data_IF_441839501718
#
_entry.id   IF_441839501718
#
_cell.length_a   1.000
_cell.length_b   1.000
_cell.length_c   1.000
_cell.angle_alpha   90.00
_cell.angle_beta   90.00
_cell.angle_gamma   90.00
#
_symmetry.space_group_name_H-M   'P 1'
#
loop_
_entity.id
_entity.type
_entity.pdbx_description
1 polymer ?
#
# COMPACT_ATOMS: atom_id res chain seq x y z
N UNK A 1 -21.91 -13.97 2.71
CA UNK A 1 -20.56 -13.89 2.37
C UNK A 1 -20.05 -13.27 1.17
N UNK A 2 -19.46 -11.98 1.30
CA UNK A 2 -18.41 -11.88 -0.31
C UNK A 2 -17.89 -13.36 -0.49
N UNK A 3 -17.68 -13.52 -1.67
CA UNK A 3 -16.76 -14.51 -2.41
C UNK A 3 -15.57 -13.62 -2.33
N UNK A 4 -14.41 -14.30 -1.86
CA UNK A 4 -13.15 -13.44 -1.95
C UNK A 4 -12.56 -14.57 -2.99
N UNK A 5 -11.69 -14.24 -3.85
CA UNK A 5 -11.17 -14.70 -5.12
C UNK A 5 -9.39 -14.29 -4.80
N UNK A 6 -8.49 -14.92 -4.43
CA UNK A 6 -7.55 -14.92 -4.91
C UNK A 6 -6.55 -15.66 -6.18
N UNK A 7 -5.45 -15.22 -6.79
CA UNK A 7 -5.46 -15.49 -7.90
C UNK A 7 -3.65 -15.19 -7.67
N UNK A 8 -2.96 -15.92 -8.79
CA UNK A 8 -1.35 -15.75 -8.66
C UNK A 8 -0.86 -16.10 -10.05
N UNK A 9 -0.07 -15.25 -10.55
CA UNK A 9 0.83 -15.20 -11.74
C UNK A 9 1.66 -16.40 -11.84
N UNK A 10 1.58 -17.37 -12.87
CA UNK A 10 2.38 -18.69 -13.16
C UNK A 10 4.08 -17.96 -13.74
N UNK A 11 4.77 -18.61 -13.69
CA UNK A 11 6.64 -18.15 -14.84
C UNK A 11 6.45 -18.35 -16.01
N UNK A 12 4.95 -18.84 -16.46
CA UNK A 12 4.49 -18.66 -18.33
C UNK A 12 3.66 -17.61 -18.29
N UNK A 13 2.59 -16.90 -16.92
CA UNK A 13 2.00 -15.71 -17.45
C UNK A 13 0.51 -16.53 -17.15
N UNK A 14 0.68 -17.64 -17.10
CA UNK A 14 -1.06 -18.33 -16.35
C UNK A 14 -1.50 -17.83 -15.15
N UNK A 15 -2.53 -18.02 -15.04
CA UNK A 15 -3.82 -17.44 -13.53
C UNK A 15 -3.75 -18.73 -13.13
N UNK A 16 -3.57 -18.67 -11.87
CA UNK A 16 -3.42 -19.89 -10.86
C UNK A 16 -4.45 -19.49 -10.08
N UNK A 17 -5.35 -20.25 -9.73
CA UNK A 17 -6.36 -20.17 -8.41
C UNK A 17 -6.15 -20.89 -7.27
N UNK A 18 -5.07 -20.89 -6.35
CA UNK A 18 -4.18 -21.56 -5.92
C UNK A 18 -5.29 -22.04 -4.36
N UNK A 19 -5.07 -23.54 -3.71
CA UNK A 19 -6.18 -23.69 -2.67
C UNK A 19 -5.39 -22.52 -1.43
N UNK A 20 -6.15 -21.64 -0.72
CA UNK A 20 -5.63 -21.18 0.22
C UNK A 20 -6.06 -21.82 1.96
N UNK A 21 -5.58 -21.62 2.67
CA UNK A 21 -6.29 -21.71 4.24
C UNK A 21 -6.96 -20.53 5.02
N UNK A 22 -7.63 -20.82 5.94
CA UNK A 22 -8.39 -19.56 6.30
C UNK A 22 -7.11 -18.61 6.92
N UNK A 23 -7.97 -17.66 6.89
CA UNK A 23 -6.92 -16.21 7.77
C UNK A 23 -6.12 -15.66 6.29
N UNK A 24 -6.64 -15.10 5.10
CA UNK A 24 -5.87 -14.29 4.68
C UNK A 24 -6.42 -12.63 4.81
N UNK A 25 -5.22 -11.82 5.24
CA UNK A 25 -4.90 -10.87 5.63
C UNK A 25 -4.55 -10.08 4.55
N UNK A 26 -5.14 -8.64 4.36
CA UNK A 26 -4.92 -7.89 3.81
C UNK A 26 -5.25 -6.57 4.87
N UNK A 27 -3.40 -5.64 4.75
CA UNK A 27 -3.52 -4.81 5.61
C UNK A 27 -2.89 -3.54 4.65
N UNK A 28 -3.70 -2.57 4.86
CA UNK A 28 -2.86 -0.81 4.48
C UNK A 28 -2.48 0.35 5.63
N UNK A 29 -1.91 0.58 5.23
CA UNK A 29 -1.25 2.18 6.38
C UNK A 29 -1.77 3.60 5.66
N UNK A 30 -2.24 4.03 6.37
CA UNK A 30 -2.77 5.45 5.56
C UNK A 30 -1.62 6.33 5.08
N UNK A 31 0.23 6.16 5.97
CA UNK A 31 1.18 6.13 6.34
C UNK A 31 2.47 5.43 5.83
N UNK A 32 3.48 5.66 5.93
CA UNK A 32 4.52 4.98 5.97
C UNK A 32 4.63 3.78 5.78
N UNK A 33 3.88 2.94 4.61
CA UNK A 33 4.25 1.56 4.00
C UNK A 33 3.32 1.12 3.25
N UNK A 34 3.54 0.18 2.45
CA UNK A 34 2.94 -0.45 1.48
C UNK A 34 1.85 -1.19 2.09
N UNK A 35 0.68 -1.53 0.85
CA UNK A 35 -0.65 -2.47 1.37
C UNK A 35 0.24 -3.74 1.65
N UNK A 36 0.24 -4.67 2.47
CA UNK A 36 0.71 -5.95 2.75
C UNK A 36 -0.89 -7.37 2.74
N UNK A 37 -0.46 -8.19 1.86
CA UNK A 37 -1.29 -9.28 1.71
C UNK A 37 -0.42 -10.29 2.06
N UNK A 38 -1.06 -11.32 2.83
CA UNK A 38 -0.81 -12.22 3.96
C UNK A 38 -1.79 -13.57 3.52
N UNK A 39 -1.24 -14.63 2.71
CA UNK A 39 -2.27 -15.79 2.49
C UNK A 39 -1.11 -17.18 2.36
N UNK A 40 -1.68 -18.36 3.22
CA UNK A 40 -1.01 -19.43 3.39
C UNK A 40 -2.05 -20.27 1.84
N UNK A 41 -0.94 -21.10 1.18
CA UNK A 41 -0.60 -21.69 -0.24
C UNK A 41 -0.99 -23.01 0.73
N UNK A 42 -2.05 -23.80 0.27
CA UNK A 42 -2.05 -25.22 0.56
C UNK A 42 -1.04 -26.40 0.16
N UNK A 43 -0.96 -26.95 0.20
CA UNK A 43 -0.60 -28.01 -0.58
C UNK A 43 -0.99 -28.66 -1.67
N UNK A 44 -0.78 -28.86 -2.90
CA UNK A 44 -1.99 -29.19 -4.03
C UNK A 44 -0.82 -30.04 -4.94
N UNK A 45 -1.43 -31.40 -5.72
CA UNK A 45 -0.68 -32.10 -6.99
C UNK A 45 -0.76 -31.07 -7.89
N UNK A 46 -2.30 -30.47 -8.35
CA UNK A 46 -2.08 -29.75 -9.48
C UNK A 46 -1.34 -28.31 -9.43
N UNK A 47 -0.95 -27.72 -8.24
CA UNK A 47 0.07 -26.70 -8.15
C UNK A 47 1.72 -27.21 -8.55
N UNK A 48 2.11 -28.61 -8.45
CA UNK A 48 2.99 -29.03 -8.62
C UNK A 48 3.05 -29.06 -10.63
N UNK A 49 1.95 -29.34 -10.83
CA UNK A 49 1.91 -29.67 -12.92
C UNK A 49 2.46 -28.42 -13.56
N UNK A 50 1.85 -27.11 -12.62
CA UNK A 50 1.54 -25.73 -12.90
C UNK A 50 3.15 -24.97 -13.00
N UNK A 51 4.30 -25.64 -12.76
CA UNK A 51 5.38 -25.40 -11.67
C UNK A 51 5.43 -24.53 -10.59
N UNK A 52 4.52 -24.15 -10.26
CA UNK A 52 4.24 -23.46 -9.03
C UNK A 52 3.76 -21.93 -8.90
N UNK A 53 4.60 -21.33 -8.22
CA UNK A 53 4.80 -19.85 -8.37
C UNK A 53 5.91 -19.01 -7.74
N UNK A 54 7.10 -18.20 -8.39
CA UNK A 54 8.00 -17.87 -7.82
C UNK A 54 8.00 -16.64 -7.11
N UNK A 55 8.47 -16.00 -6.15
CA UNK A 55 8.88 -14.50 -5.94
C UNK A 55 8.83 -13.33 -6.64
N UNK A 56 8.13 -12.56 -7.09
CA UNK A 56 7.70 -11.92 -7.91
C UNK A 56 6.47 -12.18 -9.08
N UNK A 57 6.04 -13.34 -8.58
CA UNK A 57 4.63 -13.17 -8.86
C UNK A 57 3.55 -12.07 -8.77
N UNK A 58 3.03 -12.10 -9.92
CA UNK A 58 1.66 -11.50 -9.44
C UNK A 58 0.67 -11.81 -8.56
N UNK A 59 0.31 -11.20 -7.41
CA UNK A 59 -1.43 -11.82 -6.55
C UNK A 59 -1.97 -10.32 -6.34
N UNK A 60 -3.20 -11.28 -6.98
CA UNK A 60 -4.65 -10.43 -6.69
C UNK A 60 -5.30 -10.85 -6.03
N UNK A 61 -6.43 -9.87 -5.54
CA UNK A 61 -7.49 -10.26 -4.47
C UNK A 61 -8.42 -9.57 -4.82
N UNK A 62 -9.72 -10.43 -4.75
CA UNK A 62 -10.91 -9.90 -5.07
C UNK A 62 -12.13 -10.49 -4.44
N UNK A 63 -12.98 -9.51 -4.06
CA UNK A 63 -14.39 -9.45 -3.62
C UNK A 63 -15.50 -9.25 -4.22
N UNK A 64 -16.55 -10.49 -4.33
CA UNK A 64 -17.12 -10.41 -5.76
C UNK A 64 -16.97 -9.61 -6.35
N UNK A 65 -15.80 -10.22 -6.97
CA UNK A 65 -15.36 -9.68 -8.49
C UNK A 65 -14.65 -8.55 -8.71
N UNK A 66 -14.95 -7.61 -7.56
CA UNK A 66 -14.46 -6.41 -7.78
C UNK A 66 -12.62 -6.79 -6.84
N UNK A 67 -11.72 -5.62 -7.68
CA UNK A 67 -10.07 -5.71 -7.11
C UNK A 67 -10.26 -4.83 -5.45
N UNK A 68 -9.75 -5.62 -4.38
CA UNK A 68 -9.04 -4.95 -3.43
C UNK A 68 -7.45 -5.01 -2.95
N UNK A 69 -7.22 -6.00 -3.70
CA UNK A 69 -5.97 -5.76 -3.99
C UNK A 69 -5.09 -5.97 -5.34
N UNK A 70 -4.07 -5.68 -5.73
CA UNK A 70 -2.68 -5.86 -6.61
C UNK A 70 -1.62 -5.54 -6.25
N UNK A 71 -0.49 -7.08 -6.08
CA UNK A 71 1.11 -6.82 -5.92
C UNK A 71 1.68 -8.08 -5.95
N UNK A 72 3.16 -7.92 -5.60
CA UNK A 72 3.89 -9.03 -5.94
C UNK A 72 4.12 -9.69 -4.52
N UNK A 73 4.51 -11.06 -4.85
CA UNK A 73 5.20 -11.78 -3.94
C UNK A 73 6.60 -11.76 -3.69
N UNK A 74 7.11 -11.10 -2.43
CA UNK A 74 8.05 -11.25 -1.55
C UNK A 74 8.73 -11.90 -1.06
N UNK A 75 7.90 -12.73 -0.16
CA UNK A 75 8.48 -13.89 0.38
C UNK A 75 7.36 -15.13 0.35
N UNK A 76 8.44 -16.26 0.52
CA UNK A 76 7.65 -17.29 1.04
C UNK A 76 8.44 -18.18 1.70
N UNK A 77 7.69 -19.13 2.55
CA UNK A 77 7.91 -19.84 3.31
C UNK A 77 7.49 -21.15 3.32
N UNK A 78 8.05 -22.16 2.76
CA UNK A 78 7.35 -23.67 2.89
C UNK A 78 7.67 -24.29 4.45
N UNK A 79 6.57 -24.51 4.97
CA UNK A 79 6.87 -25.48 6.10
C UNK A 79 7.17 -26.80 5.56
N UNK A 80 7.45 -28.27 7.04
CA UNK A 80 7.41 -29.39 6.64
C UNK A 80 6.17 -30.34 6.18
N UNK A 81 4.82 -29.51 6.38
CA UNK A 81 3.93 -30.09 5.70
C UNK A 81 3.34 -29.73 4.69
N UNK A 82 4.33 -28.98 3.68
CA UNK A 82 4.47 -28.55 2.65
C UNK A 82 3.27 -26.70 2.24
N UNK A 83 3.05 -27.17 2.94
CA UNK A 83 2.50 -25.49 3.05
C UNK A 83 3.02 -23.83 2.73
N UNK A 84 2.55 -23.24 2.12
CA UNK A 84 3.47 -21.96 1.75
C UNK A 84 2.88 -20.86 2.15
N UNK A 85 3.70 -19.96 3.31
CA UNK A 85 3.09 -18.70 3.80
C UNK A 85 3.58 -17.77 2.87
N UNK A 86 2.82 -16.87 2.24
CA UNK A 86 3.38 -16.32 1.20
C UNK A 86 2.88 -14.46 1.62
N UNK A 87 3.74 -13.38 1.63
CA UNK A 87 3.69 -11.92 1.47
C UNK A 87 4.02 -11.54 0.29
N UNK A 88 2.81 -10.76 0.09
CA UNK A 88 2.83 -9.74 -1.11
C UNK A 88 2.65 -8.38 -0.83
N UNK A 89 3.42 -7.49 -1.19
CA UNK A 89 3.00 -6.13 -1.38
C UNK A 89 2.85 -5.85 -2.44
N UNK A 90 2.20 -4.04 -2.26
CA UNK A 90 1.91 -3.32 -3.55
C UNK A 90 3.03 -2.68 -3.90
N UNK A 91 2.51 -1.71 -4.93
CA UNK A 91 4.18 -0.74 -5.70
C UNK A 91 4.82 0.05 -5.06
N UNK A 92 4.14 0.89 -3.41
CA UNK A 92 3.93 1.71 -2.66
C UNK A 92 5.71 1.22 -1.84
N UNK A 93 5.60 -0.09 -1.96
CA UNK A 93 6.96 -1.04 -1.41
C UNK A 93 8.15 -0.71 -2.05
N UNK A 94 8.29 -0.15 -3.70
CA UNK A 94 9.14 0.11 -4.46
C UNK A 94 9.61 1.85 -3.92
N UNK A 95 8.66 2.65 -3.60
CA UNK A 95 9.12 3.47 -2.71
C UNK A 95 9.87 3.62 -1.66
N UNK A 96 10.21 2.33 -0.97
CA UNK A 96 10.77 2.27 0.36
C UNK A 96 12.22 2.63 -0.18
N UNK A 97 12.91 2.52 -1.43
CA UNK A 97 14.13 2.65 -1.78
C UNK A 97 14.46 3.69 -1.65
N UNK A 98 15.71 3.89 -1.55
CA UNK A 98 16.58 5.29 -1.01
C UNK A 98 16.69 6.10 -2.44
N UNK A 99 17.02 7.56 -2.35
CA UNK A 99 17.18 7.84 -3.67
C UNK A 99 17.46 9.06 -3.22
N UNK A 100 18.21 9.97 -4.38
CA UNK A 100 19.15 11.50 -4.21
C UNK A 100 17.72 12.15 -5.46
N UNK A 101 17.09 13.55 -5.12
CA UNK A 101 16.10 14.00 -5.72
C UNK A 101 16.58 15.83 -5.17
N UNK A 102 16.40 16.05 -6.77
CA UNK A 102 16.39 17.46 -6.59
C UNK A 102 15.02 17.99 -7.55
N UNK A 103 14.28 18.95 -6.90
CA UNK A 103 13.20 19.37 -7.37
C UNK A 103 12.99 21.46 -7.37
N UNK A 104 12.31 22.20 -8.12
CA UNK A 104 12.00 24.02 -7.94
C UNK A 104 10.42 23.69 -8.60
N UNK A 105 10.25 24.58 -7.86
CA UNK A 105 9.05 24.98 -8.22
C UNK A 105 8.00 23.88 -8.79
N UNK A 106 8.10 22.88 -7.88
CA UNK A 106 6.56 22.23 -8.20
C UNK A 106 5.76 21.96 -6.84
N UNK A 107 4.90 21.66 -7.05
CA UNK A 107 4.23 20.70 -6.13
C UNK A 107 3.90 19.50 -5.95
N UNK A 108 3.19 19.23 -4.64
CA UNK A 108 3.90 17.84 -3.98
C UNK A 108 2.91 16.52 -5.37
N UNK A 109 1.67 17.10 -5.84
CA UNK A 109 1.34 16.09 -6.84
C UNK A 109 2.17 16.01 -8.16
N UNK A 110 3.27 16.93 -8.51
CA UNK A 110 4.04 16.86 -9.68
C UNK A 110 5.26 15.85 -9.08
N UNK A 111 5.49 16.07 -8.03
CA UNK A 111 6.83 15.36 -7.32
C UNK A 111 6.48 13.93 -7.43
N UNK A 112 5.40 13.30 -6.85
CA UNK A 112 4.91 12.14 -7.17
C UNK A 112 4.64 11.73 -8.47
N UNK A 113 4.26 12.24 -9.21
CA UNK A 113 4.18 11.91 -11.06
C UNK A 113 6.35 11.72 -11.42
N UNK A 114 6.83 12.59 -10.91
CA UNK A 114 8.17 12.34 -11.54
C UNK A 114 8.81 11.50 -10.76
N UNK A 115 8.19 11.03 -9.47
CA UNK A 115 9.03 9.98 -8.61
C UNK A 115 8.49 8.53 -9.26
N UNK A 116 7.06 8.55 -9.48
CA UNK A 116 6.34 7.15 -10.51
C UNK A 116 7.21 7.15 -11.95
N UNK A 117 7.04 7.97 -13.21
CA UNK A 117 7.77 7.91 -13.74
C UNK A 117 9.36 7.37 -14.04
N UNK A 118 10.37 8.04 -13.00
CA UNK A 118 11.83 7.96 -12.94
C UNK A 118 11.62 6.39 -12.41
N UNK A 119 10.72 5.66 -11.85
CA UNK A 119 10.79 4.42 -11.36
C UNK A 119 10.01 3.31 -11.92
N UNK A 120 9.15 3.75 -13.11
CA UNK A 120 8.24 2.82 -14.05
C UNK A 120 6.71 2.28 -12.79
N UNK A 121 6.67 3.17 -11.93
CA UNK A 121 5.39 2.67 -11.61
C UNK A 121 4.34 3.04 -12.26
N UNK A 122 3.23 2.72 -12.00
CA UNK A 122 1.86 2.64 -12.61
C UNK A 122 1.41 4.17 -12.21
N UNK A 123 0.77 5.60 -12.36
CA UNK A 123 -0.01 6.14 -11.93
C UNK A 123 -1.62 5.56 -11.86
N UNK A 124 -2.29 6.08 -10.83
CA UNK A 124 -4.25 6.32 -11.09
C UNK A 124 -4.14 7.64 -11.55
N UNK A 125 -5.45 8.05 -10.47
CA UNK A 125 -5.58 9.32 -10.65
C UNK A 125 -4.84 9.98 -9.30
N UNK A 126 -3.86 11.50 -9.92
CA UNK A 126 -3.69 12.12 -8.87
C UNK A 126 -3.84 13.57 -8.91
N UNK A 127 -4.39 13.22 -7.90
CA UNK A 127 -5.47 14.71 -6.87
C UNK A 127 -4.73 15.99 -7.28
N UNK A 128 -4.49 17.00 -7.52
CA UNK A 128 -3.65 18.73 -7.60
C UNK A 128 -3.23 18.80 -6.17
N UNK A 129 -2.17 19.09 -5.97
CA UNK A 129 -1.98 20.25 -4.89
C UNK A 129 -1.94 21.33 -5.07
N UNK A 130 -1.91 22.74 -3.84
CA UNK A 130 -1.87 23.61 -4.24
C UNK A 130 -0.63 24.42 -3.83
N UNK A 131 0.14 23.87 -3.05
CA UNK A 131 1.77 24.89 -2.73
C UNK A 131 2.42 24.14 -4.07
N UNK A 132 2.93 25.62 -4.07
CA UNK A 132 4.15 25.43 -4.92
C UNK A 132 5.19 25.19 -4.50
N UNK A 133 5.99 24.35 -3.62
CA UNK A 133 7.55 23.85 -3.45
C UNK A 133 8.44 24.85 -4.32
N UNK A 134 9.09 25.66 -3.87
CA UNK A 134 10.04 26.44 -4.47
C UNK A 134 11.42 26.21 -4.71
N UNK A 135 11.86 25.17 -3.52
CA UNK A 135 13.55 24.37 -4.11
C UNK A 135 13.43 22.93 -2.47
N UNK A 136 13.65 22.05 -3.62
CA UNK A 136 14.02 20.90 -2.62
C UNK A 136 15.30 19.95 -3.20
N UNK A 137 16.30 19.64 -2.28
CA UNK A 137 16.91 18.76 -2.51
C UNK A 137 16.89 17.41 -0.73
N UNK A 138 16.67 16.50 -2.02
CA UNK A 138 16.71 15.01 -0.79
C UNK A 138 17.62 14.34 -1.11
N UNK A 139 18.66 13.53 -0.35
CA UNK A 139 19.50 12.96 -0.56
C UNK A 139 19.90 11.80 0.33
N UNK A 140 19.89 10.89 0.01
CA UNK A 140 19.99 9.18 0.62
C UNK A 140 18.18 9.00 1.59
N UNK A 141 17.55 9.60 1.00
CA UNK A 141 16.12 9.67 1.33
C UNK A 141 14.99 8.43 0.73
N UNK A 142 14.09 7.98 1.59
CA UNK A 142 13.49 6.75 0.79
C UNK A 142 12.22 7.90 -0.39
N UNK A 143 12.20 7.19 -1.41
CA UNK A 143 11.39 7.75 -2.40
C UNK A 143 9.83 8.37 -1.29
N UNK A 144 9.36 6.98 -0.79
CA UNK A 144 7.63 7.26 -0.28
C UNK A 144 8.46 8.61 1.00
N UNK A 145 9.22 8.96 1.92
CA UNK A 145 9.68 10.10 2.74
C UNK A 145 9.44 11.14 1.53
N UNK A 146 10.50 11.07 0.72
CA UNK A 146 10.29 12.98 -0.06
C UNK A 146 8.64 13.21 -0.33
N UNK A 147 8.10 12.05 -0.97
CA UNK A 147 7.02 12.37 -1.44
C UNK A 147 6.33 12.77 -0.15
N UNK A 148 6.08 12.19 1.19
CA UNK A 148 5.48 12.23 2.52
C UNK A 148 5.51 13.58 2.90
N UNK A 149 6.98 14.02 2.65
CA UNK A 149 7.60 15.97 2.83
C UNK A 149 7.15 16.58 1.96
N UNK A 150 6.72 16.11 0.66
CA UNK A 150 6.02 17.14 0.18
C UNK A 150 4.17 17.48 0.42
N UNK A 151 4.16 16.13 0.55
CA UNK A 151 2.88 16.35 0.88
C UNK A 151 2.45 17.03 2.96
N UNK A 152 3.48 17.18 3.33
CA UNK A 152 3.59 17.67 4.77
C UNK A 152 3.51 18.95 4.53
N UNK A 153 4.35 19.65 3.41
CA UNK A 153 4.32 20.91 3.05
C UNK A 153 3.49 21.82 2.39
N UNK A 154 2.20 20.79 1.66
CA UNK A 154 0.96 21.17 1.41
C UNK A 154 0.28 21.27 2.36
N UNK A 155 0.58 19.93 3.38
CA UNK A 155 -0.73 20.45 5.03
C UNK A 155 -0.02 21.90 5.63
N UNK A 156 0.88 22.29 5.63
CA UNK A 156 1.33 23.04 6.44
C UNK A 156 1.00 24.45 5.62
N UNK A 157 1.28 24.68 4.64
CA UNK A 157 0.88 25.92 3.58
C UNK A 157 -0.54 26.07 3.30
N UNK A 158 -1.25 25.27 3.07
CA UNK A 158 -2.42 24.99 2.50
C UNK A 158 -4.22 24.50 3.39
N UNK A 159 -3.19 23.63 4.22
CA UNK A 159 -4.19 23.12 5.23
C UNK A 159 -5.04 21.91 5.01
N UNK A 160 -4.32 21.22 3.56
CA UNK A 160 -5.08 19.88 2.84
C UNK A 160 -4.21 18.92 3.25
N UNK A 161 -5.31 18.14 3.71
CA UNK A 161 -4.46 16.22 3.66
C UNK A 161 -4.49 15.55 2.40
N UNK A 162 -3.96 15.17 2.26
CA UNK A 162 -3.52 13.82 1.02
C UNK A 162 -3.44 12.65 1.23
N UNK A 163 -3.33 11.58 0.56
CA UNK A 163 -3.28 9.91 1.44
C UNK A 163 -2.84 9.79 0.01
N UNK A 164 -1.69 8.93 -0.23
CA UNK A 164 -0.99 8.38 -1.71
C UNK A 164 -1.44 6.97 -0.70
N UNK A 165 -1.98 5.95 -1.80
CA UNK A 165 -2.11 4.78 -1.94
C UNK A 165 -2.09 3.93 -3.05
N UNK A 166 -1.79 2.63 -3.31
CA UNK A 166 -1.98 1.57 -4.29
C UNK A 166 -3.79 1.34 -4.65
N UNK A 167 -4.06 1.96 -5.72
CA UNK A 167 -5.63 1.69 -6.13
C UNK A 167 -5.17 0.25 -6.87
N UNK A 168 -5.13 -0.74 -6.71
CA UNK A 168 -5.21 -2.25 -7.35
C UNK A 168 -4.33 -2.41 -8.81
N UNK A 169 -2.63 -1.54 -7.98
CA UNK A 169 -1.65 -1.47 -9.25
C UNK A 169 -1.33 -0.21 -9.49
N UNK A 170 -1.99 0.82 -9.16
CA UNK A 170 -1.86 2.00 -9.57
C UNK A 170 -1.46 3.09 -8.31
N UNK A 171 -0.62 3.84 -7.82
CA UNK A 171 -0.53 4.54 -7.28
C UNK A 171 -1.27 5.96 -7.53
N UNK A 172 -1.86 6.35 -6.48
CA UNK A 172 -3.55 7.18 -6.01
C UNK A 172 -3.41 8.13 -5.30
N UNK A 173 -3.48 9.17 -5.51
CA UNK A 173 -3.47 10.44 -4.61
C UNK A 173 -4.69 10.92 -4.58
N UNK A 174 -5.14 11.06 -3.29
CA UNK A 174 -6.59 11.76 -2.93
C UNK A 174 -6.39 12.85 -2.12
N UNK A 175 -7.06 14.00 -1.75
CA UNK A 175 -7.28 14.77 -1.06
C UNK A 175 -8.52 14.12 0.17
N UNK A 176 -8.27 13.98 1.77
CA UNK A 176 -9.03 13.05 2.87
C UNK A 176 -10.30 13.75 3.22
N UNK A 177 -10.75 14.85 2.22
CA UNK A 177 -11.97 15.14 2.46
C UNK A 177 -12.78 15.34 1.63
N UNK A 178 -11.92 14.35 0.40
CA UNK A 178 -13.09 13.70 -0.75
C UNK A 178 -13.02 12.08 -0.33
N UNK A 179 -12.15 11.65 0.19
CA UNK A 179 -12.84 10.19 0.81
C UNK A 179 -13.55 10.11 1.78
N UNK A 180 -14.26 11.26 2.00
CA UNK A 180 -15.69 10.63 3.10
C UNK A 180 -16.79 9.74 2.59
N UNK A 181 -17.15 9.31 3.16
CA UNK A 181 -18.23 8.35 3.13
C UNK A 181 -19.49 8.75 3.88
N UNK A 182 -20.57 8.50 3.49
CA UNK A 182 -21.53 8.65 4.57
C UNK A 182 -22.02 7.28 4.82
N UNK A 183 -21.18 6.70 6.31
CA UNK A 183 -21.50 5.57 6.68
C UNK A 183 -20.93 6.26 8.39
N UNK A 184 -22.42 6.02 9.08
CA UNK A 184 -22.46 6.19 10.74
C UNK A 184 -22.29 5.09 11.21
N UNK A 185 -20.88 4.74 12.18
CA UNK A 185 -20.63 4.01 12.86
C UNK A 185 -21.31 4.55 14.40
N UNK A 186 -21.90 3.89 15.04
CA UNK A 186 -22.71 3.93 16.45
C UNK A 186 -22.88 2.55 16.78
N UNK A 187 -23.04 2.59 18.60
CA UNK A 187 -23.26 1.58 19.32
C UNK A 187 -24.53 0.47 18.36
N UNK A 188 -25.05 0.93 17.47
CA UNK A 188 -25.94 0.07 16.67
C UNK A 188 -25.65 -0.82 15.74
N UNK A 189 -24.81 -0.11 14.83
CA UNK A 189 -23.50 -0.31 13.42
C UNK A 189 -22.53 -1.37 13.74
N UNK A 190 -21.62 -1.34 15.11
CA UNK A 190 -20.52 -1.69 15.78
C UNK A 190 -20.80 -2.52 16.48
N UNK A 191 -20.75 -3.82 16.12
CA UNK A 191 -20.65 -5.14 17.13
C UNK A 191 -19.69 -5.35 18.32
N UNK A 192 -18.68 -4.79 18.13
CA UNK A 192 -17.51 -4.73 19.20
C UNK A 192 -16.96 -3.29 19.13
N UNK A 193 -16.17 -2.74 19.91
CA UNK A 193 -15.38 -1.89 19.95
C UNK A 193 -14.34 -1.79 21.35
N UNK A 194 -12.76 -1.69 21.37
CA UNK A 194 -12.01 -1.50 22.13
C UNK A 194 -11.38 0.03 22.33
N UNK A 195 -11.19 0.58 23.22
CA UNK A 195 -10.89 2.35 23.72
C UNK A 195 -9.63 2.15 24.35
N UNK A 196 -8.46 2.12 24.10
CA UNK A 196 -7.38 2.54 24.85
C UNK A 196 -7.02 3.44 24.63
N UNK A 197 -7.13 4.67 25.98
CA UNK A 197 -6.43 5.87 26.20
C UNK A 197 -5.07 5.52 27.01
N UNK A 198 -3.64 6.20 26.56
CA UNK A 198 -2.76 5.96 27.11
C UNK A 198 -1.89 7.21 26.59
N UNK A 199 -1.33 7.81 27.68
CA UNK A 199 0.05 9.15 27.39
C UNK A 199 0.77 8.70 27.82
N UNK A 200 1.47 7.20 28.16
CA UNK A 200 2.86 6.76 27.66
C UNK A 200 3.72 6.81 27.01
N UNK A 201 2.98 6.85 25.58
CA UNK A 201 3.69 6.98 24.13
C UNK A 201 3.70 8.35 24.30
N UNK A 202 4.49 8.93 23.55
CA UNK A 202 4.90 10.45 22.56
C UNK A 202 4.18 11.22 23.35
N UNK A 203 3.77 11.93 24.72
CA UNK A 203 3.45 12.94 25.32
C UNK A 203 4.41 13.88 25.60
N UNK A 204 4.38 14.76 25.79
CA UNK A 204 5.69 15.50 26.38
C UNK A 204 4.84 17.04 26.89
N UNK A 205 4.95 16.97 28.33
CA UNK A 205 4.57 17.70 28.42
C UNK A 205 5.96 19.14 28.86
N UNK A 206 7.04 19.16 28.43
CA UNK A 206 7.88 20.32 28.55
C UNK A 206 8.57 19.88 27.40
N UNK A 207 9.06 20.88 26.68
CA UNK A 207 10.10 20.77 25.27
C UNK A 207 10.94 21.71 25.67
N UNK A 208 12.14 21.33 25.75
CA UNK A 208 13.63 22.17 25.58
C UNK A 208 13.85 22.60 24.31
N UNK A 209 13.93 23.60 24.06
CA UNK A 209 14.05 24.88 22.62
C UNK A 209 16.01 24.73 22.71
#
# INVERSE_FOLDING_TARGET
MAAITLTISSPKGEIIYPPVADGVQLSSSRRGGPGTLKFTVLKDAAMADLGGFAEGALAQLFADGKPLFQGYIFSKRRDKEGAIECTAYDQIRYLKNKDVLRYKNMPASEVVKLIAADNNLQIGEIAPTGYTIPWRSEFNVTLLDMIETALDLELTNKGQMFVLYDDCGRLTLQNIAQMRVDILIDARAAENFDYTSSIDEQTYNQIKL
#
